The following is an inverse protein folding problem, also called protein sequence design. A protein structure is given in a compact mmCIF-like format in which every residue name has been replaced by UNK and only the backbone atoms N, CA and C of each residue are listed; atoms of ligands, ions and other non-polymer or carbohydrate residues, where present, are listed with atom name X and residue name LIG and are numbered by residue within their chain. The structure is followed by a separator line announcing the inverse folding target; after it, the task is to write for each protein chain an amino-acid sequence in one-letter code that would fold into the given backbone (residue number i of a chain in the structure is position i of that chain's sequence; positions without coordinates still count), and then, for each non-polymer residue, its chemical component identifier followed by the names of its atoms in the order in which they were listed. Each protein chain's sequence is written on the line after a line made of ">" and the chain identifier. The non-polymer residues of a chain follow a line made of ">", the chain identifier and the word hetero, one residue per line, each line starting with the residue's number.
data_IF_306870037428
#
_entry.id   IF_306870037428
#
_cell.length_a   1.000
_cell.length_b   1.000
_cell.length_c   1.000
_cell.angle_alpha   90.00
_cell.angle_beta   90.00
_cell.angle_gamma   90.00
#
_symmetry.space_group_name_H-M   'P 1'
#
loop_
_entity.id
_entity.type
_entity.pdbx_description
1 polymer ?
#
# COMPACT_ATOMS: atom_id res chain seq x y z
N UNK A 1 34.67 29.45 19.10
CA UNK A 1 33.26 28.17 18.52
C UNK A 1 32.94 27.72 19.67
N UNK A 2 31.72 28.09 19.92
CA UNK A 2 31.11 27.02 21.07
C UNK A 2 31.15 25.56 20.73
N UNK A 3 31.42 24.95 21.62
CA UNK A 3 31.45 23.35 21.58
C UNK A 3 29.92 22.37 21.52
N UNK A 4 29.49 21.94 21.09
CA UNK A 4 28.18 20.97 21.13
C UNK A 4 28.35 21.14 23.01
N UNK A 5 27.43 21.06 23.63
CA UNK A 5 26.95 20.84 25.14
C UNK A 5 26.20 19.56 24.96
N UNK A 6 26.57 18.46 25.94
CA UNK A 6 25.46 17.43 25.52
C UNK A 6 24.51 17.50 26.53
N UNK A 7 24.35 18.66 27.91
CA UNK A 7 23.87 18.97 29.01
C UNK A 7 22.44 19.73 28.25
N UNK A 8 23.24 21.01 27.63
CA UNK A 8 22.35 21.77 27.01
C UNK A 8 21.05 21.20 26.13
N UNK A 9 21.39 20.12 25.29
CA UNK A 9 20.61 19.11 24.42
C UNK A 9 20.04 18.46 25.10
N UNK A 10 20.36 17.85 26.14
CA UNK A 10 19.71 17.34 27.29
C UNK A 10 18.88 17.80 28.16
N UNK A 11 18.64 18.99 28.07
CA UNK A 11 17.80 20.02 29.31
C UNK A 11 16.64 20.54 27.65
N UNK A 12 17.42 20.92 26.41
CA UNK A 12 15.92 20.94 25.96
C UNK A 12 15.28 20.08 25.47
N UNK A 13 15.64 18.56 24.94
CA UNK A 13 15.24 17.78 25.33
C UNK A 13 14.15 17.23 26.31
N UNK A 14 14.42 17.18 27.27
CA UNK A 14 13.91 17.46 28.89
C UNK A 14 12.48 18.19 28.58
N UNK A 15 12.97 18.68 28.80
CA UNK A 15 11.33 20.11 28.24
C UNK A 15 10.76 20.24 27.35
N UNK A 16 11.08 19.27 25.95
CA UNK A 16 10.37 19.22 24.94
C UNK A 16 9.38 17.55 25.19
N UNK A 17 9.93 17.14 26.05
CA UNK A 17 9.30 15.59 26.40
C UNK A 17 7.92 15.76 27.57
N UNK A 18 8.44 16.65 28.25
CA UNK A 18 7.20 17.21 29.19
C UNK A 18 6.05 18.33 28.57
N UNK A 19 6.62 19.09 27.11
CA UNK A 19 5.43 19.60 26.53
C UNK A 19 4.81 18.43 25.83
N UNK A 20 5.61 17.50 25.01
CA UNK A 20 4.87 16.62 24.64
C UNK A 20 3.81 15.93 25.34
N UNK A 21 4.19 15.08 26.34
CA UNK A 21 3.24 14.31 27.48
C UNK A 21 2.24 15.44 28.26
N UNK A 22 2.05 16.65 28.06
CA UNK A 22 1.21 17.49 28.48
C UNK A 22 0.40 17.88 27.37
N UNK A 23 1.11 18.17 26.25
CA UNK A 23 0.34 18.25 24.71
C UNK A 23 -0.95 17.13 24.58
N UNK A 24 -2.18 17.02 24.86
CA UNK A 24 -3.07 15.67 24.13
C UNK A 24 -3.49 15.59 23.21
N UNK A 25 -3.38 16.81 22.49
CA UNK A 25 -3.29 17.02 20.35
C UNK A 25 -2.24 16.32 20.04
N UNK A 26 -0.81 16.37 20.82
CA UNK A 26 0.32 15.71 19.95
C UNK A 26 0.02 14.17 19.92
N UNK A 27 -0.04 14.04 21.36
CA UNK A 27 0.17 12.61 21.80
C UNK A 27 -1.30 12.31 21.14
N UNK A 28 -2.36 12.68 20.54
CA UNK A 28 -3.35 11.76 19.84
C UNK A 28 -3.19 11.73 18.51
N UNK A 29 -2.57 12.72 17.82
CA UNK A 29 -1.91 12.63 16.51
C UNK A 29 -0.74 11.97 16.33
N UNK A 30 -0.17 11.39 17.13
CA UNK A 30 1.39 10.98 16.94
C UNK A 30 1.30 9.17 17.15
N UNK A 31 0.23 8.80 18.02
CA UNK A 31 0.01 7.77 18.79
C UNK A 31 -1.60 7.04 18.01
N UNK A 32 -2.65 7.50 18.49
CA UNK A 32 -4.25 6.97 17.93
C UNK A 32 -4.44 7.60 16.71
N UNK A 33 -3.83 8.43 15.94
CA UNK A 33 -4.45 8.51 14.36
C UNK A 33 -4.12 7.83 13.92
N UNK A 34 -2.61 7.09 14.11
CA UNK A 34 -1.99 6.24 12.99
C UNK A 34 -2.49 4.75 13.26
N UNK A 35 -3.04 4.30 14.27
CA UNK A 35 -3.66 3.41 14.93
C UNK A 35 -5.05 3.09 14.22
N UNK A 36 -5.76 4.39 14.78
CA UNK A 36 -7.44 4.72 13.85
C UNK A 36 -7.26 4.72 12.36
N UNK A 37 -6.13 4.89 11.76
CA UNK A 37 -6.64 4.90 10.18
C UNK A 37 -5.92 3.72 9.91
N UNK A 38 -5.36 2.65 10.41
CA UNK A 38 -4.54 1.49 9.98
C UNK A 38 -5.98 0.68 10.59
N UNK A 39 -6.74 0.50 11.83
CA UNK A 39 -7.71 0.09 12.18
C UNK A 39 -8.73 -0.13 11.04
N UNK A 40 -9.54 1.02 10.47
CA UNK A 40 -10.42 1.71 9.48
C UNK A 40 -9.88 0.82 8.11
N UNK A 41 -9.02 1.50 7.59
CA UNK A 41 -8.41 1.23 6.14
C UNK A 41 -7.96 -0.38 6.29
N UNK A 42 -6.94 -0.68 7.41
CA UNK A 42 -6.83 -2.12 7.37
C UNK A 42 -7.86 -3.70 7.24
N UNK A 43 -8.92 -2.58 7.90
CA UNK A 43 -10.24 -3.31 8.06
C UNK A 43 -11.31 -3.53 5.86
N UNK A 44 -10.99 -2.08 5.65
CA UNK A 44 -11.54 -1.53 4.92
C UNK A 44 -10.83 -2.11 3.07
N UNK A 45 -9.73 -2.56 3.17
CA UNK A 45 -8.94 -3.05 1.80
C UNK A 45 -9.10 -4.47 2.16
N UNK A 46 -10.19 -4.89 1.18
CA UNK A 46 -10.58 -6.28 0.73
C UNK A 46 -9.99 -6.34 -0.89
N UNK A 47 -9.21 -6.89 -1.23
CA UNK A 47 -8.60 -7.09 -2.46
C UNK A 47 -9.23 -8.82 -2.78
N UNK A 48 -10.69 -8.81 -2.60
CA UNK A 48 -10.44 -10.04 -3.03
C UNK A 48 -10.50 -11.23 -4.41
N UNK A 49 -9.09 -11.42 -4.84
CA UNK A 49 -8.69 -11.93 -5.45
C UNK A 49 -9.32 -13.60 -5.78
N UNK A 50 -9.24 -14.03 -4.86
CA UNK A 50 -9.98 -15.46 -4.79
C UNK A 50 -11.70 -15.33 -4.78
N UNK A 51 -12.32 -16.43 -5.55
CA UNK A 51 -13.80 -16.51 -6.08
C UNK A 51 -14.02 -15.49 -6.76
N UNK A 52 -13.33 -14.75 -7.98
CA UNK A 52 -13.81 -14.27 -8.86
C UNK A 52 -15.02 -14.40 -9.31
N UNK A 53 -16.04 -14.39 -9.52
CA UNK A 53 -17.35 -14.68 -10.00
C UNK A 53 -16.80 -14.23 -11.86
N UNK A 54 -16.74 -15.26 -11.98
CA UNK A 54 -16.86 -14.50 -14.01
C UNK A 54 -17.74 -15.71 -14.86
N UNK A 55 -18.79 -14.15 -15.06
CA UNK A 55 -19.58 -14.99 -16.25
C UNK A 55 -19.07 -15.48 -17.64
N UNK A 56 -19.44 -16.33 -18.00
CA UNK A 56 -18.83 -16.56 -19.57
C UNK A 56 -20.19 -16.96 -20.22
N UNK A 57 -20.34 -16.46 -22.22
CA UNK A 57 -20.91 -17.01 -23.00
C UNK A 57 -19.80 -17.45 -24.23
N UNK A 58 -20.61 -18.80 -24.50
CA UNK A 58 -19.73 -19.45 -25.31
C UNK A 58 -20.23 -19.47 -26.66
N UNK A 59 -20.61 -18.58 -27.76
CA UNK A 59 -21.09 -18.77 -29.11
C UNK A 59 -20.56 -19.81 -30.07
N UNK A 60 -18.97 -20.65 -29.88
CA UNK A 60 -18.52 -21.36 -30.37
C UNK A 60 -18.90 -22.82 -30.29
N UNK A 61 -19.02 -23.12 -28.96
CA UNK A 61 -19.82 -24.44 -28.61
C UNK A 61 -18.94 -25.39 -28.40
N UNK A 62 -17.64 -25.48 -29.19
CA UNK A 62 -16.64 -26.24 -29.41
C UNK A 62 -16.10 -27.09 -28.45
N UNK A 63 -14.79 -28.26 -28.44
CA UNK A 63 -14.07 -28.48 -27.57
C UNK A 63 -13.13 -27.94 -27.22
N UNK A 64 -11.96 -26.68 -28.27
CA UNK A 64 -11.44 -25.75 -27.99
C UNK A 64 -12.25 -24.60 -26.78
N UNK A 65 -13.27 -24.34 -27.03
CA UNK A 65 -13.76 -22.98 -25.98
C UNK A 65 -14.01 -23.82 -24.59
N UNK A 66 -14.76 -25.21 -24.88
CA UNK A 66 -15.03 -25.47 -22.92
C UNK A 66 -13.53 -25.81 -22.47
N UNK A 67 -12.48 -26.42 -23.49
CA UNK A 67 -11.25 -26.43 -22.76
C UNK A 67 -10.42 -24.85 -22.11
N UNK A 68 -10.91 -24.22 -23.02
CA UNK A 68 -10.56 -22.30 -22.45
C UNK A 68 -11.28 -22.49 -21.15
N UNK A 69 -12.65 -22.89 -20.80
CA UNK A 69 -13.36 -22.07 -19.81
C UNK A 69 -12.97 -22.89 -18.59
N UNK A 70 -12.81 -24.01 -18.94
CA UNK A 70 -12.20 -25.52 -17.85
C UNK A 70 -11.11 -24.97 -17.43
N UNK A 71 -10.12 -24.40 -18.17
CA UNK A 71 -8.82 -24.09 -17.59
C UNK A 71 -9.06 -22.30 -16.74
N UNK A 72 -9.34 -21.65 -17.12
CA UNK A 72 -10.54 -20.59 -16.08
C UNK A 72 -10.81 -21.43 -14.87
N UNK A 73 -11.95 -22.27 -14.83
CA UNK A 73 -12.50 -23.29 -13.61
C UNK A 73 -11.52 -23.81 -12.95
N UNK A 74 -10.71 -24.13 -13.27
CA UNK A 74 -9.63 -24.84 -12.68
C UNK A 74 -8.67 -23.89 -12.09
N UNK A 75 -8.78 -22.66 -11.89
CA UNK A 75 -7.65 -22.03 -11.39
C UNK A 75 -8.81 -21.77 -10.10
N UNK A 76 -8.37 -21.87 -8.61
CA UNK A 76 -8.57 -21.39 -7.50
C UNK A 76 -8.73 -19.44 -7.85
N UNK A 77 -8.87 -19.24 -8.53
CA UNK A 77 -9.21 -17.55 -8.35
C UNK A 77 -10.49 -17.49 -9.40
N UNK A 78 -10.69 -18.02 -10.52
CA UNK A 78 -11.84 -18.12 -10.96
C UNK A 78 -13.26 -19.06 -11.04
N UNK A 79 -14.56 -18.46 -10.44
CA UNK A 79 -15.64 -19.37 -10.87
C UNK A 79 -16.30 -18.98 -11.50
N UNK A 80 -16.23 -19.88 -13.04
CA UNK A 80 -17.01 -19.76 -14.09
C UNK A 80 -18.41 -19.98 -13.88
N UNK A 81 -19.30 -19.31 -14.42
CA UNK A 81 -20.61 -19.69 -14.48
C UNK A 81 -21.84 -19.09 -15.73
N UNK A 82 -22.62 -19.67 -16.57
CA UNK A 82 -22.81 -19.47 -17.75
C UNK A 82 -23.73 -18.18 -17.97
N UNK A 83 -23.59 -17.57 -19.03
CA UNK A 83 -25.04 -16.78 -19.16
C UNK A 83 -25.42 -16.63 -20.66
N UNK A 84 -26.25 -16.46 -20.52
CA UNK A 84 -27.09 -16.75 -22.27
C UNK A 84 -27.14 -15.75 -23.29
N UNK A 85 -26.63 -14.44 -22.97
CA UNK A 85 -25.87 -13.52 -23.65
C UNK A 85 -25.19 -12.40 -23.74
N UNK A 86 -24.01 -12.43 -23.78
CA UNK A 86 -22.92 -11.06 -23.82
C UNK A 86 -23.74 -9.42 -22.86
N UNK A 87 -24.84 -9.61 -23.83
CA UNK A 87 -25.38 -8.19 -22.80
C UNK A 87 -25.65 -8.38 -22.11
N UNK A 88 -26.16 -9.16 -20.93
CA UNK A 88 -26.12 -9.87 -20.15
C UNK A 88 -25.35 -9.73 -18.88
N UNK A 89 -23.82 -10.13 -19.67
CA UNK A 89 -22.68 -10.23 -18.73
C UNK A 89 -22.51 -8.92 -18.55
N UNK A 90 -23.02 -7.49 -19.12
CA UNK A 90 -22.89 -6.25 -18.68
C UNK A 90 -23.55 -6.04 -17.78
N UNK A 91 -25.24 -6.39 -17.63
CA UNK A 91 -25.74 -6.28 -16.87
C UNK A 91 -25.54 -6.92 -15.30
N UNK A 92 -24.84 -7.82 -15.10
CA UNK A 92 -24.06 -8.65 -14.33
C UNK A 92 -22.90 -7.81 -13.68
N UNK A 93 -22.42 -7.49 -14.89
CA UNK A 93 -21.29 -6.78 -14.10
C UNK A 93 -21.43 -5.26 -13.15
N UNK A 94 -22.55 -4.28 -13.88
CA UNK A 94 -23.03 -3.48 -13.13
C UNK A 94 -24.07 -4.07 -11.92
N UNK A 95 -24.84 -5.31 -11.61
CA UNK A 95 -25.40 -5.68 -10.30
C UNK A 95 -24.03 -6.32 -9.48
N UNK A 96 -22.95 -5.95 -9.60
CA UNK A 96 -21.85 -6.56 -8.87
C UNK A 96 -21.82 -8.26 -8.62
N UNK A 97 -22.94 -8.77 -9.93
CA UNK A 97 -22.61 -10.24 -10.00
C UNK A 97 -22.00 -10.95 -10.44
N UNK A 98 -21.16 -10.18 -11.51
CA UNK A 98 -19.27 -10.45 -12.34
C UNK A 98 -18.56 -9.91 -11.68
N UNK A 99 -17.62 -9.98 -11.73
CA UNK A 99 -15.82 -9.21 -11.65
C UNK A 99 -15.83 -9.18 -13.03
N UNK A 100 -15.90 -9.90 -13.90
CA UNK A 100 -15.48 -10.39 -15.10
C UNK A 100 -16.36 -10.83 -15.83
N UNK A 101 -16.47 -11.03 -17.40
CA UNK A 101 -16.80 -11.55 -18.00
C UNK A 101 -16.46 -11.90 -19.58
N UNK A 102 -16.07 -13.07 -19.53
CA UNK A 102 -15.26 -13.80 -21.25
C UNK A 102 -16.58 -14.18 -21.79
N UNK A 103 -16.43 -13.55 -23.45
CA UNK A 103 -17.05 -13.46 -24.51
C UNK A 103 -16.06 -14.74 -25.65
N UNK A 104 -16.33 -15.70 -26.11
CA UNK A 104 -15.94 -16.22 -26.80
C UNK A 104 -16.56 -16.21 -28.07
N UNK A 105 -16.04 -15.67 -29.00
CA UNK A 105 -16.90 -15.79 -30.39
C UNK A 105 -16.91 -16.64 -31.43
N UNK A 106 -17.92 -16.94 -32.43
CA UNK A 106 -18.28 -17.63 -33.29
C UNK A 106 -16.63 -18.02 -33.60
N UNK A 107 -16.64 -19.23 -34.57
CA UNK A 107 -15.83 -19.32 -35.08
C UNK A 107 -13.96 -19.81 -34.51
N UNK A 108 -13.93 -19.31 -33.02
CA UNK A 108 -12.85 -19.48 -32.14
C UNK A 108 -11.78 -20.64 -32.63
N UNK A 109 -12.19 -21.88 -32.52
CA UNK A 109 -11.77 -23.36 -32.91
C UNK A 109 -11.24 -23.05 -34.42
N UNK A 110 -11.76 -22.79 -34.88
CA UNK A 110 -11.53 -22.80 -36.77
C UNK A 110 -10.12 -21.75 -36.57
N UNK A 111 -10.29 -20.18 -35.60
CA UNK A 111 -8.84 -19.57 -35.83
C UNK A 111 -8.07 -20.18 -35.09
N UNK A 112 -8.16 -20.44 -33.95
CA UNK A 112 -6.72 -21.00 -33.36
C UNK A 112 -6.30 -22.03 -33.81
N UNK A 113 -7.18 -22.97 -34.58
CA UNK A 113 -6.47 -24.46 -35.07
C UNK A 113 -5.69 -23.84 -36.60
N UNK A 114 -6.33 -23.38 -37.27
CA UNK A 114 -5.52 -22.53 -38.05
C UNK A 114 -4.31 -21.39 -38.27
N UNK A 115 -4.05 -21.61 -37.03
CA UNK A 115 -2.41 -20.79 -36.41
C UNK A 115 -2.74 -19.49 -36.31
N UNK A 116 -3.53 -18.90 -36.13
CA UNK A 116 -3.78 -17.42 -36.18
C UNK A 116 -4.54 -17.33 -34.60
N UNK A 117 -4.34 -15.97 -34.25
CA UNK A 117 -5.05 -15.68 -33.17
C UNK A 117 -6.03 -15.58 -33.15
N UNK A 118 -6.93 -16.51 -32.26
CA UNK A 118 -8.24 -16.84 -32.07
C UNK A 118 -8.55 -15.21 -30.47
N UNK A 119 -9.23 -14.30 -31.09
CA UNK A 119 -9.90 -13.43 -30.08
C UNK A 119 -10.82 -13.83 -29.28
N UNK A 120 -10.36 -13.73 -28.23
CA UNK A 120 -11.43 -13.64 -26.85
C UNK A 120 -11.60 -12.17 -26.03
N UNK A 121 -12.88 -11.88 -26.11
CA UNK A 121 -13.05 -10.63 -25.53
C UNK A 121 -13.43 -11.08 -23.90
N UNK A 122 -12.54 -10.18 -23.08
CA UNK A 122 -12.93 -10.43 -21.45
C UNK A 122 -13.11 -8.68 -21.49
N UNK A 123 -14.32 -8.58 -20.49
CA UNK A 123 -15.20 -7.58 -19.93
C UNK A 123 -14.74 -7.95 -18.40
N UNK A 124 -13.76 -6.61 -17.71
CA UNK A 124 -13.67 -5.89 -16.47
C UNK A 124 -14.23 -4.88 -15.82
N UNK A 125 -14.97 -4.98 -14.52
CA UNK A 125 -14.87 -4.00 -14.24
C UNK A 125 -13.99 -2.67 -13.97
N UNK A 126 -14.55 -1.54 -14.33
CA UNK A 126 -13.15 -0.10 -14.70
C UNK A 126 -13.00 0.15 -13.59
N UNK A 127 -13.87 -0.11 -12.68
CA UNK A 127 -14.10 1.19 -11.13
C UNK A 127 -13.15 0.52 -10.25
N UNK A 128 -12.54 -0.41 -10.21
CA UNK A 128 -11.96 -1.21 -9.35
C UNK A 128 -10.51 -1.58 -9.50
N UNK A 129 -9.47 -0.17 -10.21
CA UNK A 129 -8.35 -0.09 -11.07
C UNK A 129 -6.89 -1.56 -10.10
N UNK A 130 -7.38 -1.94 -9.40
CA UNK A 130 -6.56 -2.65 -8.21
C UNK A 130 -6.94 -4.08 -8.73
N UNK A 131 -7.50 -4.76 -8.78
CA UNK A 131 -8.79 -5.95 -9.28
C UNK A 131 -8.17 -5.80 -10.62
N UNK A 132 -8.42 -5.38 -11.71
CA UNK A 132 -8.31 -5.07 -13.12
C UNK A 132 -6.83 -5.67 -13.36
N UNK A 133 -5.53 -5.03 -12.74
CA UNK A 133 -4.27 -5.32 -12.99
C UNK A 133 -4.34 -6.84 -12.70
N UNK A 134 -4.44 -7.31 -11.34
CA UNK A 134 -4.42 -9.10 -10.89
C UNK A 134 -5.24 -9.64 -12.10
N UNK A 135 -6.75 -9.61 -12.28
CA UNK A 135 -7.30 -10.08 -13.27
C UNK A 135 -6.60 -9.74 -14.49
N UNK A 136 -6.05 -9.46 -15.37
CA UNK A 136 -5.70 -9.08 -16.55
C UNK A 136 -4.42 -9.97 -16.75
N UNK A 137 -3.70 -9.37 -15.56
CA UNK A 137 -1.97 -10.76 -15.85
C UNK A 137 -2.43 -11.74 -15.35
N UNK A 138 -3.43 -12.85 -14.57
CA UNK A 138 -3.68 -13.92 -14.45
C UNK A 138 -4.69 -14.31 -15.97
N UNK A 139 -5.14 -14.05 -16.74
CA UNK A 139 -5.67 -13.75 -17.91
C UNK A 139 -4.38 -14.34 -19.19
N UNK A 140 -3.04 -13.46 -18.88
CA UNK A 140 -2.55 -13.53 -19.93
C UNK A 140 -2.21 -15.11 -19.34
N UNK A 141 -1.81 -15.47 -17.98
CA UNK A 141 -1.03 -16.42 -17.59
C UNK A 141 -1.74 -17.80 -18.50
N UNK A 142 -3.37 -17.53 -18.03
CA UNK A 142 -3.56 -18.58 -17.92
C UNK A 142 -4.58 -19.08 -19.85
N UNK A 143 -4.68 -17.91 -20.54
CA UNK A 143 -4.60 -17.89 -22.16
C UNK A 143 -3.20 -18.50 -22.39
N UNK A 144 -1.78 -18.49 -22.28
CA UNK A 144 -0.76 -19.23 -22.71
C UNK A 144 -1.15 -20.63 -22.40
N UNK A 145 -1.43 -21.30 -21.51
CA UNK A 145 -1.43 -22.25 -20.63
C UNK A 145 -2.79 -22.85 -21.84
N UNK A 146 -4.04 -22.40 -21.81
CA UNK A 146 -5.37 -23.00 -22.84
C UNK A 146 -4.44 -22.74 -24.77
N UNK A 147 -3.72 -22.15 -25.02
CA UNK A 147 -3.33 -21.86 -26.02
C UNK A 147 -2.25 -23.36 -26.73
N UNK A 148 -1.43 -23.78 -25.52
CA UNK A 148 -0.78 -24.83 -25.42
C UNK A 148 -1.28 -26.20 -25.37
N UNK A 149 -2.74 -26.58 -24.72
CA UNK A 149 -3.79 -27.55 -24.78
C UNK A 149 -4.07 -27.24 -26.02
N UNK A 150 -4.90 -26.28 -26.62
CA UNK A 150 -5.49 -26.49 -27.53
C UNK A 150 -5.19 -26.73 -28.75
N UNK A 151 -3.48 -26.49 -29.20
CA UNK A 151 -3.21 -27.03 -30.57
C UNK A 151 -2.55 -27.96 -29.96
N UNK A 152 -2.21 -29.09 -29.23
CA UNK A 152 -1.71 -30.11 -28.67
C UNK A 152 0.17 -30.46 -29.50
N UNK A 153 0.14 -29.09 -29.29
CA UNK A 153 1.94 -28.90 -29.53
C UNK A 153 3.23 -29.28 -28.69
N UNK A 154 2.95 -30.49 -29.13
CA UNK A 154 4.34 -31.44 -28.56
C UNK A 154 5.35 -31.01 -28.57
N UNK A 155 5.76 -30.32 -27.71
CA UNK A 155 6.62 -29.37 -27.43
C UNK A 155 7.44 -29.84 -26.16
N UNK A 156 8.74 -30.59 -26.41
CA UNK A 156 9.56 -31.25 -25.68
C UNK A 156 10.63 -30.04 -25.03
N UNK A 157 10.15 -29.05 -25.78
CA UNK A 157 10.06 -27.98 -25.06
C UNK A 157 9.12 -27.36 -23.94
N UNK A 158 8.98 -27.85 -23.26
CA UNK A 158 8.03 -26.73 -22.16
C UNK A 158 7.91 -25.74 -22.10
N UNK A 159 7.43 -24.62 -22.31
CA UNK A 159 7.63 -22.98 -22.36
C UNK A 159 7.82 -23.77 -20.61
N UNK A 160 8.90 -22.61 -20.17
CA UNK A 160 9.37 -23.31 -18.50
C UNK A 160 7.85 -22.66 -17.91
N UNK A 161 7.36 -23.43 -17.19
CA UNK A 161 6.09 -23.68 -16.80
C UNK A 161 6.85 -22.85 -15.28
N UNK A 162 7.00 -21.31 -15.47
CA UNK A 162 7.39 -20.55 -14.54
C UNK A 162 6.00 -20.82 -12.91
N UNK A 163 6.33 -21.83 -12.17
CA UNK A 163 5.34 -21.43 -11.33
C UNK A 163 5.76 -20.27 -10.38
N UNK A 164 5.08 -19.32 -10.55
CA UNK A 164 5.66 -18.11 -9.67
C UNK A 164 4.98 -18.77 -8.30
N UNK A 165 5.79 -18.17 -7.59
CA UNK A 165 5.48 -18.40 -5.56
C UNK A 165 6.00 -16.86 -5.05
N UNK A 166 4.56 -16.45 -4.68
CA UNK A 166 4.51 -15.38 -3.75
C UNK A 166 5.53 -15.92 -2.15
N UNK A 167 7.21 -15.70 -2.35
CA UNK A 167 7.60 -15.93 -0.84
C UNK A 167 6.97 -15.76 0.36
N UNK A 168 6.46 -14.57 0.70
CA UNK A 168 5.83 -13.64 1.54
C UNK A 168 4.39 -13.18 1.76
N UNK A 169 3.69 -13.57 0.68
CA UNK A 169 2.62 -13.56 0.45
C UNK A 169 1.33 -14.77 -0.30
N UNK A 170 1.65 -16.09 -0.10
CA UNK A 170 1.62 -17.06 -0.92
C UNK A 170 -0.04 -17.04 -1.23
N UNK A 171 -0.87 -16.64 -0.49
CA UNK A 171 -2.54 -16.28 -0.26
C UNK A 171 -2.72 -15.30 -1.21
N UNK A 172 -1.74 -14.23 -1.42
CA UNK A 172 -2.26 -12.96 -1.75
C UNK A 172 -3.17 -12.20 -0.73
N UNK A 173 -3.16 -12.63 0.07
CA UNK A 173 -4.21 -11.87 1.48
C UNK A 173 -3.42 -10.11 1.35
N UNK A 174 -4.48 -9.47 0.92
CA UNK A 174 -4.71 -7.73 0.82
C UNK A 174 -3.79 -7.63 2.00
N UNK A 175 -4.67 -7.52 3.36
CA UNK A 175 -4.08 -6.86 4.69
C UNK A 175 -2.55 -7.00 4.81
N UNK A 176 -2.30 -8.37 4.13
CA UNK A 176 -0.72 -8.63 4.19
C UNK A 176 0.09 -7.22 3.50
N UNK A 177 -0.16 -6.63 2.78
CA UNK A 177 0.27 -5.77 1.83
C UNK A 177 -0.04 -4.38 2.25
N UNK A 178 -1.52 -4.37 2.49
CA UNK A 178 -2.28 -2.69 2.38
C UNK A 178 -1.58 -2.06 3.98
N UNK A 179 -1.92 -3.24 5.07
CA UNK A 179 -1.48 -2.44 6.10
C UNK A 179 0.20 -2.23 6.82
N UNK A 180 1.20 -2.98 6.15
CA UNK A 180 2.47 -2.77 6.21
C UNK A 180 2.72 -0.77 5.25
N UNK A 181 1.83 -1.23 4.31
CA UNK A 181 2.10 0.06 3.19
C UNK A 181 1.47 1.08 3.79
N UNK A 182 0.30 1.07 4.18
CA UNK A 182 -0.24 2.36 4.90
C UNK A 182 0.43 2.77 6.08
N UNK A 183 0.88 1.85 6.99
CA UNK A 183 1.53 1.98 8.01
C UNK A 183 2.63 3.03 8.14
N UNK A 184 3.39 2.77 7.18
CA UNK A 184 4.86 3.50 6.46
C UNK A 184 4.36 5.01 6.34
N UNK A 185 3.51 4.86 5.10
CA UNK A 185 2.89 6.12 4.99
C UNK A 185 2.44 7.64 5.87
N UNK A 186 1.41 6.54 7.00
CA UNK A 186 0.82 7.26 7.71
C UNK A 186 1.93 7.92 8.39
N UNK A 187 2.73 7.00 9.20
CA UNK A 187 3.84 7.50 9.90
C UNK A 187 5.03 8.71 9.18
N UNK A 188 5.51 8.48 7.88
CA UNK A 188 5.83 9.53 7.26
C UNK A 188 4.94 10.79 7.55
N UNK A 189 3.85 10.71 7.46
CA UNK A 189 2.92 11.93 7.25
C UNK A 189 3.24 12.39 8.86
N UNK A 190 2.29 11.62 9.49
CA UNK A 190 2.79 12.13 11.22
C UNK A 190 3.81 12.78 11.48
N UNK A 191 5.66 12.20 10.65
CA UNK A 191 6.63 12.73 11.33
C UNK A 191 6.91 14.13 10.71
N UNK A 192 7.00 14.36 9.20
CA UNK A 192 6.57 15.86 8.83
C UNK A 192 5.34 16.35 9.58
N UNK A 193 4.40 16.06 9.76
CA UNK A 193 3.49 17.26 10.51
C UNK A 193 3.74 17.53 11.37
N UNK A 194 3.74 16.89 12.57
CA UNK A 194 4.81 16.86 13.91
C UNK A 194 6.04 18.01 14.02
N UNK A 195 7.16 17.77 12.97
CA UNK A 195 8.33 18.62 13.27
C UNK A 195 7.92 20.00 12.52
N UNK A 196 6.94 20.21 11.44
CA UNK A 196 6.72 21.10 10.72
C UNK A 196 5.90 21.98 11.74
N UNK A 197 4.43 21.61 12.47
CA UNK A 197 4.06 21.83 13.31
C UNK A 197 4.38 22.79 14.65
N UNK A 198 5.70 21.94 15.00
CA UNK A 198 6.16 22.32 16.61
C UNK A 198 7.39 23.45 15.80
N UNK A 199 8.04 23.90 14.81
CA UNK A 199 8.82 24.74 14.89
C UNK A 199 8.03 26.10 13.97
N UNK A 200 7.24 25.94 13.33
CA UNK A 200 6.69 26.57 12.47
C UNK A 200 5.50 27.22 13.84
N UNK A 201 5.40 27.01 14.35
CA UNK A 201 4.53 27.24 16.51
C UNK A 201 5.41 27.86 16.78
N UNK A 202 6.62 27.76 16.91
CA UNK A 202 7.47 28.38 17.70
C UNK A 202 7.78 30.01 17.21
N UNK A 203 8.30 29.84 15.77
CA UNK A 203 7.63 31.07 15.04
C UNK A 203 6.50 31.89 15.15
N UNK A 204 5.76 31.29 14.71
CA UNK A 204 4.13 32.60 15.15
C UNK A 204 4.34 32.85 16.35
N UNK A 205 4.79 32.12 17.71
CA UNK A 205 4.62 32.53 18.95
C UNK A 205 5.23 33.73 19.28
N UNK A 206 6.59 33.75 18.42
CA UNK A 206 8.13 34.72 18.70
C UNK A 206 9.14 33.95 19.49
N UNK A 207 8.34 32.58 19.91
CA UNK A 207 9.21 32.05 21.11
C UNK A 207 10.87 31.29 20.33
N UNK A 208 10.85 31.36 18.92
CA UNK A 208 11.93 31.24 18.05
C UNK A 208 13.52 32.15 18.91
N UNK A 209 12.45 33.70 18.75
CA UNK A 209 13.96 34.50 18.63
C UNK A 209 14.25 34.42 20.66
N UNK A 210 13.38 33.90 21.14
CA UNK A 210 13.48 33.64 22.85
C UNK A 210 14.98 32.86 22.71
N UNK A 211 14.49 31.51 21.97
CA UNK A 211 15.45 30.26 21.73
C UNK A 211 16.49 31.00 21.20
N UNK A 212 17.06 31.71 20.19
CA UNK A 212 18.24 32.15 19.31
C UNK A 212 18.91 32.70 20.13
N UNK A 213 18.25 33.23 21.35
CA UNK A 213 18.80 34.26 22.20
C UNK A 213 19.79 33.77 23.27
N UNK A 214 19.40 32.38 23.19
CA UNK A 214 20.07 31.50 24.87
C UNK A 214 21.13 31.07 24.00
N UNK A 215 22.25 30.63 25.16
CA UNK A 215 23.75 30.47 24.73
C UNK A 215 23.97 28.95 24.08
N UNK A 216 22.77 28.70 23.33
CA UNK A 216 22.74 27.23 22.63
C UNK A 216 22.94 27.62 21.35
N UNK A 217 23.62 26.35 20.97
CA UNK A 217 24.14 26.41 19.03
C UNK A 217 22.85 25.98 18.19
N UNK A 218 22.26 26.22 17.44
CA UNK A 218 21.34 25.71 16.24
C UNK A 218 21.33 24.09 16.34
N UNK A 219 22.68 23.56 16.71
CA UNK A 219 22.23 22.18 16.52
C UNK A 219 21.54 21.61 17.73
N UNK A 220 22.37 22.26 18.27
CA UNK A 220 21.67 21.71 20.41
C UNK A 220 20.67 21.82 20.48
N UNK A 221 19.73 22.90 19.84
CA UNK A 221 18.22 23.02 19.53
C UNK A 221 17.55 22.54 18.26
N UNK A 222 18.21 21.66 17.65
CA UNK A 222 17.71 20.48 16.61
C UNK A 222 17.46 19.72 17.34
N UNK A 223 18.78 19.30 17.80
CA UNK A 223 19.17 17.57 18.25
C UNK A 223 17.41 17.50 19.81
N UNK A 224 18.11 18.83 19.71
CA UNK A 224 16.84 18.39 21.69
C UNK A 224 15.65 18.25 21.05
N UNK A 225 15.26 19.83 20.23
CA UNK A 225 13.52 19.45 20.13
C UNK A 225 13.10 18.27 18.91
N UNK A 226 14.34 17.54 18.33
CA UNK A 226 13.65 16.96 16.93
C UNK A 226 13.48 15.06 17.63
N UNK A 227 14.75 15.16 18.38
CA UNK A 227 14.52 14.04 19.35
C UNK A 227 13.49 13.22 19.77
N UNK A 228 13.00 14.27 20.78
CA UNK A 228 11.70 13.61 21.31
C UNK A 228 10.73 13.20 20.48
N UNK A 229 10.13 13.83 19.31
CA UNK A 229 9.56 13.70 18.48
C UNK A 229 9.76 12.03 17.23
N UNK A 230 11.36 11.83 17.42
CA UNK A 230 11.42 10.63 16.66
C UNK A 230 11.62 9.56 17.50
N UNK A 231 11.73 9.47 18.86
CA UNK A 231 11.11 8.15 20.01
C UNK A 231 9.48 8.39 20.30
N UNK A 232 8.26 9.52 19.76
CA UNK A 232 7.26 9.93 19.66
C UNK A 232 6.76 8.85 19.11
N UNK A 233 7.25 9.41 17.32
CA UNK A 233 7.32 8.65 16.28
C UNK A 233 7.65 7.10 15.91
N UNK A 234 8.81 6.62 16.54
CA UNK A 234 8.90 5.42 16.93
C UNK A 234 8.03 4.58 17.93
N UNK A 235 7.49 5.03 19.14
CA UNK A 235 6.40 4.15 19.87
C UNK A 235 4.96 4.44 19.24
N UNK A 236 4.94 5.24 18.09
CA UNK A 236 3.88 4.97 17.55
C UNK A 236 3.93 3.89 16.37
N UNK A 237 4.93 3.88 15.87
CA UNK A 237 5.34 2.99 15.06
C UNK A 237 5.52 1.35 15.60
N UNK A 238 5.80 1.50 16.72
CA UNK A 238 5.64 -0.31 17.55
C UNK A 238 4.13 -0.29 17.92
N UNK A 239 3.63 0.70 17.66
CA UNK A 239 1.92 0.23 18.34
C UNK A 239 1.04 -0.07 17.24
N UNK A 240 1.72 0.40 16.09
CA UNK A 240 0.78 0.02 14.89
C UNK A 240 1.58 -1.43 14.41
N UNK A 241 2.48 -1.45 14.45
CA UNK A 241 3.09 -3.23 14.11
C UNK A 241 2.88 -3.71 15.01
N UNK A 242 2.46 -3.76 16.28
CA UNK A 242 1.49 -4.58 17.30
C UNK A 242 0.19 -5.17 16.53
N UNK A 243 -0.47 -3.80 16.71
CA UNK A 243 -1.77 -3.88 15.88
C UNK A 243 -2.05 -4.58 14.55
N UNK A 244 -1.28 -4.29 13.83
CA UNK A 244 -0.52 -5.48 12.30
C UNK A 244 -0.84 -6.44 12.66
N UNK A 245 0.55 -6.96 13.70
CA UNK A 245 0.78 -8.53 13.96
C UNK A 245 -0.39 -9.38 14.69
N UNK A 246 -1.34 -8.80 15.87
CA UNK A 246 -2.05 -9.10 16.77
C UNK A 246 -3.59 -9.07 15.80
N UNK A 247 -4.25 -8.01 15.37
CA UNK A 247 -5.44 -7.82 14.44
C UNK A 247 -5.43 -8.43 12.94
N UNK A 248 -4.21 -7.82 12.81
CA UNK A 248 -4.34 -8.22 11.00
C UNK A 248 -3.64 -9.26 11.15
N UNK A 249 -2.85 -10.49 12.00
CA UNK A 249 -2.26 -11.78 11.84
C UNK A 249 -0.98 -11.55 10.82
N UNK A 250 -0.14 -10.41 10.13
CA UNK A 250 0.61 -9.81 9.14
C UNK A 250 1.94 -10.99 9.46
N UNK A 251 2.44 -11.88 8.97
CA UNK A 251 3.65 -12.38 9.40
C UNK A 251 4.62 -11.44 9.27
N UNK A 252 5.56 -11.37 10.58
CA UNK A 252 7.30 -10.77 10.06
C UNK A 252 7.95 -11.79 9.62
N UNK A 253 8.92 -11.77 9.13
CA UNK A 253 9.92 -12.71 8.91
C UNK A 253 11.45 -11.94 8.29
N UNK A 254 12.01 -11.42 9.15
CA UNK A 254 13.39 -10.66 9.09
C UNK A 254 14.16 -10.77 10.69
N UNK A 255 14.65 -9.88 10.81
CA UNK A 255 15.36 -9.19 11.98
C UNK A 255 14.72 -7.94 12.49
N UNK A 256 14.35 -7.75 13.48
CA UNK A 256 13.86 -7.06 14.65
C UNK A 256 15.15 -5.64 14.91
N UNK A 257 16.18 -5.92 14.77
CA UNK A 257 17.27 -4.83 14.19
C UNK A 257 17.43 -4.21 13.54
N UNK A 258 17.15 -4.82 11.68
CA UNK A 258 17.30 -4.63 11.05
C UNK A 258 15.72 -3.12 10.71
N UNK A 259 14.64 -3.86 10.94
CA UNK A 259 13.47 -3.16 11.17
C UNK A 259 13.70 -1.89 12.34
N UNK A 260 14.43 -1.98 13.44
CA UNK A 260 14.31 -0.81 14.37
C UNK A 260 15.35 0.15 13.36
N UNK A 261 16.82 -0.40 12.86
CA UNK A 261 17.59 0.52 11.98
C UNK A 261 17.04 0.93 11.02
N UNK A 262 16.14 0.45 9.91
CA UNK A 262 15.42 1.18 9.02
C UNK A 262 14.43 1.97 9.44
N UNK A 263 13.47 1.60 10.09
CA UNK A 263 12.59 2.24 10.73
C UNK A 263 12.81 4.14 11.93
N UNK A 264 13.96 4.06 12.16
CA UNK A 264 14.76 4.77 12.83
C UNK A 264 15.09 5.62 11.62
N UNK A 265 15.74 5.62 10.57
CA UNK A 265 16.55 6.11 9.30
C UNK A 265 15.66 7.05 8.68
N UNK A 266 14.46 5.67 8.47
CA UNK A 266 13.18 6.63 7.99
C UNK A 266 12.30 7.74 8.57
N UNK A 267 11.82 7.36 9.88
CA UNK A 267 11.46 8.20 10.95
C UNK A 267 12.22 9.78 10.58
N UNK A 268 13.69 9.87 10.61
CA UNK A 268 14.81 10.90 10.74
C UNK A 268 14.81 11.15 9.18
N UNK A 269 14.45 10.58 8.10
CA UNK A 269 14.44 11.15 6.97
C UNK A 269 13.17 12.33 6.74
N UNK A 270 12.32 11.98 7.56
CA UNK A 270 10.62 12.89 7.27
C UNK A 270 10.79 13.67 8.14
N UNK A 271 11.14 13.28 9.71
CA UNK A 271 11.27 14.55 10.48
C UNK A 271 12.13 15.57 10.00
N UNK A 272 13.32 15.82 9.16
CA UNK A 272 14.39 16.39 8.80
C UNK A 272 13.99 17.31 7.14
N UNK A 273 13.15 16.72 6.87
CA UNK A 273 11.61 17.21 5.70
C UNK A 273 10.93 17.78 6.38
N UNK A 274 10.21 17.79 7.50
CA UNK A 274 9.26 18.84 8.02
C UNK A 274 10.17 19.69 8.69
N UNK A 275 11.29 19.51 9.25
CA UNK A 275 12.02 20.69 9.80
C UNK A 275 12.33 21.55 8.24
N UNK A 276 12.95 21.32 7.40
CA UNK A 276 13.18 21.82 6.16
C UNK A 276 11.94 22.84 5.63
N UNK A 277 10.78 22.38 5.58
CA UNK A 277 9.52 22.56 5.22
C UNK A 277 9.11 23.90 6.17
N UNK A 278 9.62 23.72 7.53
CA UNK A 278 8.93 24.80 8.43
C UNK A 278 9.80 25.99 8.25
N UNK A 279 11.14 25.73 8.08
CA UNK A 279 12.09 27.21 8.25
C UNK A 279 11.85 27.77 6.71
N UNK A 280 10.94 26.96 5.63
CA UNK A 280 10.61 28.10 4.32
C UNK A 280 9.68 28.84 4.81
N UNK A 281 8.62 28.17 5.22
CA UNK A 281 7.31 28.67 5.53
C UNK A 281 6.95 29.68 6.35
N UNK A 282 7.41 29.31 8.12
CA UNK A 282 7.07 29.75 8.98
C UNK A 282 5.98 30.21 9.48
N UNK A 283 5.01 29.88 8.68
CA UNK A 283 3.27 29.92 9.15
C UNK A 283 2.55 28.35 9.61
N UNK A 284 1.89 28.47 9.87
CA UNK A 284 1.63 27.10 10.60
C UNK A 284 0.59 26.50 9.25
N UNK A 285 -0.30 27.09 8.99
CA UNK A 285 -1.52 26.87 7.98
C UNK A 285 -0.91 26.56 6.70
N UNK A 286 -0.16 27.48 6.13
CA UNK A 286 1.14 27.17 4.92
C UNK A 286 1.49 25.75 4.96
N UNK A 287 2.83 25.90 6.01
CA UNK A 287 3.57 24.12 5.99
C UNK A 287 2.82 23.17 6.15
N UNK A 288 1.20 23.20 6.53
CA UNK A 288 0.82 22.14 6.93
C UNK A 288 0.21 21.53 5.44
N UNK A 289 0.00 22.52 4.64
CA UNK A 289 -0.61 22.14 3.50
C UNK A 289 0.60 21.84 2.21
N UNK A 290 1.66 22.16 2.13
CA UNK A 290 3.09 21.60 1.79
C UNK A 290 3.50 20.50 2.41
N UNK A 291 3.67 20.37 4.28
CA UNK A 291 3.96 18.85 4.09
C UNK A 291 3.01 17.63 3.82
N UNK A 292 1.37 17.79 3.46
CA UNK A 292 0.50 16.84 2.87
C UNK A 292 0.74 16.92 1.21
N UNK A 293 0.98 18.14 0.50
CA UNK A 293 1.84 17.94 -0.91
C UNK A 293 2.63 16.95 -1.01
N UNK A 294 3.77 17.27 -0.29
CA UNK A 294 5.15 16.49 -0.99
C UNK A 294 5.30 15.04 0.16
N UNK A 295 4.48 14.94 1.20
CA UNK A 295 4.68 14.26 1.67
C UNK A 295 3.96 12.76 1.63
N UNK A 296 3.31 12.46 0.68
CA UNK A 296 2.27 11.69 0.13
C UNK A 296 2.63 11.55 -1.81
#
# INVERSE_FOLDING_TARGET
>A
MRFFSRERAAAIFSKECKHILRDPFTLIIALLLPLAIVLILGNSIEFNIRSIKMAYYDADRTESSRMLIDTFGSSDYFKPYPIDNPDVGFDEILAERARAVLVVPPDFEREVLAGRTGNVQVMVDGADNSSIIAITNYMSTINTNAAVKILKMNTSASPLSFKSRYLFNPELNSRWFSVPGLSAVIIALVAIMLTTLTICREWEKGSMEMLLSTPATTLEIIVGKVLPYAILSFIGFILVFIVARAVFGVPFVGSYLTLTLATLLFILGYLAMGLFISVSTHKQEVAIQFALIVGL
#
